data_IF_814016166638
#
_entry.id   IF_814016166638
#
_cell.length_a   1.000
_cell.length_b   1.000
_cell.length_c   1.000
_cell.angle_alpha   90.00
_cell.angle_beta   90.00
_cell.angle_gamma   90.00
#
_symmetry.space_group_name_H-M   'P 1'
#
loop_
_entity.id
_entity.type
_entity.pdbx_description
1 polymer ?
#
# COMPACT_ATOMS: atom_id res chain seq x y z
N UNK A 1 4.54 -1.62 17.59
CA UNK A 1 5.48 -0.19 17.85
C UNK A 1 5.99 0.65 19.12
N UNK A 2 6.74 1.00 19.68
CA UNK A 2 6.19 1.61 21.15
C UNK A 2 6.50 3.17 20.47
N UNK A 3 6.02 4.26 21.34
CA UNK A 3 5.86 5.56 21.25
C UNK A 3 5.20 6.45 22.38
N UNK A 4 5.21 7.93 21.82
CA UNK A 4 3.99 8.50 22.73
C UNK A 4 3.18 9.21 21.54
N UNK A 5 2.09 9.54 22.55
CA UNK A 5 0.73 9.28 21.32
C UNK A 5 -0.16 10.88 22.40
N UNK A 6 -0.73 11.38 21.88
CA UNK A 6 -1.06 12.65 22.09
C UNK A 6 -2.53 13.09 21.84
N UNK A 7 -3.22 12.67 23.00
CA UNK A 7 -4.59 12.93 22.86
C UNK A 7 -5.11 14.70 22.22
N UNK A 8 -6.55 14.37 21.89
CA UNK A 8 -7.19 15.32 21.59
C UNK A 8 -7.22 16.33 23.20
N UNK A 9 -7.14 15.75 24.45
CA UNK A 9 -7.23 16.59 25.71
C UNK A 9 -6.04 16.80 25.88
N UNK A 10 -4.86 16.80 25.08
CA UNK A 10 -3.92 17.22 25.48
C UNK A 10 -2.90 16.05 26.19
N UNK A 11 -3.46 14.89 26.98
CA UNK A 11 -2.69 14.20 27.84
C UNK A 11 -1.83 13.29 26.80
N UNK A 12 -0.77 13.21 26.74
CA UNK A 12 0.57 12.60 26.05
C UNK A 12 0.76 11.79 26.75
N UNK A 13 0.60 9.68 26.61
CA UNK A 13 0.55 8.50 27.02
C UNK A 13 1.31 7.92 26.28
N UNK A 14 2.47 6.86 26.74
CA UNK A 14 3.33 5.95 26.09
C UNK A 14 2.33 4.79 25.72
N UNK A 15 2.99 4.07 24.72
CA UNK A 15 2.00 3.09 23.97
C UNK A 15 2.87 2.42 23.24
N UNK A 16 1.93 1.14 23.16
CA UNK A 16 2.61 0.08 21.75
C UNK A 16 1.49 0.47 20.22
N UNK A 17 2.13 0.61 19.38
CA UNK A 17 1.12 0.76 17.84
C UNK A 17 1.27 -0.25 17.40
N UNK A 18 0.55 -1.19 16.88
CA UNK A 18 0.68 -2.55 16.45
C UNK A 18 -0.33 -2.11 14.82
N UNK A 19 1.09 -2.40 14.06
CA UNK A 19 0.26 -1.65 12.53
C UNK A 19 0.35 -3.16 11.90
N UNK A 20 -1.01 -3.62 11.69
CA UNK A 20 -1.07 -4.89 11.22
C UNK A 20 -2.43 -4.77 9.48
N UNK A 21 -1.88 -5.00 8.72
CA UNK A 21 -2.86 -4.80 7.46
C UNK A 21 -3.96 -5.30 7.84
N UNK A 22 -4.72 -6.13 8.54
CA UNK A 22 -6.45 -6.56 8.93
C UNK A 22 -6.38 -5.98 10.03
N UNK A 23 -5.86 -4.83 10.64
CA UNK A 23 -6.37 -3.98 11.82
C UNK A 23 -5.14 -3.63 12.50
N UNK A 24 -4.79 -2.23 12.75
CA UNK A 24 -3.84 -1.55 13.59
C UNK A 24 -4.56 -1.39 14.74
N UNK A 25 -3.62 -1.36 15.69
CA UNK A 25 -4.68 -1.40 17.83
C UNK A 25 -3.01 -1.03 18.64
N UNK A 26 -3.54 0.53 18.94
CA UNK A 26 -3.06 1.01 19.64
C UNK A 26 -3.54 0.65 21.14
N UNK A 27 -2.05 0.10 21.96
CA UNK A 27 -2.25 0.09 23.33
C UNK A 27 -1.53 1.17 24.02
N UNK A 28 -2.33 1.85 24.50
CA UNK A 28 -1.66 2.89 25.55
C UNK A 28 -1.57 2.61 27.37
N UNK A 29 -1.07 3.52 28.31
CA UNK A 29 -0.90 2.95 29.41
C UNK A 29 -0.79 3.67 29.99
N UNK A 30 -1.10 4.47 31.45
CA UNK A 30 -0.61 4.80 32.42
C UNK A 30 -1.59 6.86 32.12
N UNK A 31 -2.64 6.50 31.90
CA UNK A 31 -3.87 7.64 31.85
C UNK A 31 -3.84 7.76 33.11
N UNK A 32 -4.18 9.08 33.51
CA UNK A 32 -4.25 9.76 35.06
C UNK A 32 -6.07 9.62 35.44
N UNK A 33 -6.87 9.34 33.79
CA UNK A 33 -7.75 9.67 33.97
C UNK A 33 -8.88 8.74 33.02
N UNK A 34 -9.91 8.96 32.94
CA UNK A 34 -10.71 8.67 31.60
C UNK A 34 -10.55 9.58 30.68
N UNK A 35 -9.79 9.03 29.30
CA UNK A 35 -9.87 9.79 28.34
C UNK A 35 -11.15 9.62 27.44
N UNK A 36 -11.30 10.97 26.94
CA UNK A 36 -12.72 11.48 26.28
C UNK A 36 -11.71 11.86 24.94
N UNK A 37 -12.40 10.74 23.81
CA UNK A 37 -12.10 11.26 22.46
C UNK A 37 -13.40 10.70 21.46
N UNK A 38 -13.62 11.47 20.54
CA UNK A 38 -14.56 10.99 19.60
C UNK A 38 -13.96 10.62 18.32
N UNK A 39 -14.46 9.52 17.24
CA UNK A 39 -14.53 8.96 16.87
C UNK A 39 -13.74 10.12 15.50
N UNK A 40 -13.74 11.31 15.14
CA UNK A 40 -13.30 12.24 14.61
C UNK A 40 -12.25 12.38 14.89
N UNK A 41 -11.43 12.29 16.41
CA UNK A 41 -10.58 12.73 16.44
C UNK A 41 -9.29 12.44 16.18
N UNK A 42 -8.46 12.92 16.11
CA UNK A 42 -7.07 12.48 15.79
C UNK A 42 -5.93 12.17 16.81
N UNK A 43 -5.15 11.08 16.71
CA UNK A 43 -4.45 11.23 17.83
C UNK A 43 -3.06 10.85 16.95
N UNK A 44 -2.04 11.99 18.20
CA UNK A 44 -0.84 12.31 17.08
C UNK A 44 0.18 11.86 17.76
N UNK A 45 1.35 11.50 17.07
CA UNK A 45 2.24 10.67 18.28
C UNK A 45 3.92 10.79 17.24
N UNK A 46 4.48 9.84 18.41
CA UNK A 46 5.87 10.08 17.65
C UNK A 46 6.38 8.44 17.87
N UNK A 47 6.94 7.62 17.04
CA UNK A 47 7.29 6.25 17.39
C UNK A 47 8.89 6.60 18.11
N UNK A 48 9.22 4.96 18.66
CA UNK A 48 10.32 5.31 19.62
C UNK A 48 11.74 5.37 18.25
N UNK A 49 11.71 5.48 17.44
CA UNK A 49 12.26 5.77 16.00
C UNK A 49 12.58 7.97 15.67
N UNK A 50 11.40 8.67 16.61
CA UNK A 50 10.73 9.53 16.30
C UNK A 50 10.50 10.02 14.70
N UNK A 51 9.92 8.83 14.26
CA UNK A 51 8.94 9.03 13.43
C UNK A 51 7.17 9.32 13.78
N UNK A 52 6.87 10.68 13.20
CA UNK A 52 5.77 11.05 13.46
C UNK A 52 4.43 9.67 12.67
N UNK A 53 3.30 10.16 13.83
CA UNK A 53 2.16 8.66 13.31
C UNK A 53 0.58 9.70 13.60
N UNK A 54 -0.02 9.32 12.86
CA UNK A 54 -1.49 9.91 13.11
C UNK A 54 -2.74 9.02 13.33
N UNK A 55 -3.17 8.89 13.79
CA UNK A 55 -4.15 7.88 13.80
C UNK A 55 -5.63 8.80 13.86
N UNK A 56 -6.50 8.05 12.96
CA UNK A 56 -7.87 8.82 12.68
C UNK A 56 -9.18 7.55 12.75
N UNK A 57 -9.96 8.28 13.01
CA UNK A 57 -11.68 7.29 13.00
C UNK A 57 -11.07 6.43 14.45
N UNK A 58 -10.26 6.50 15.63
CA UNK A 58 -10.03 5.81 16.42
C UNK A 58 -11.49 5.75 17.97
N UNK A 59 -11.32 4.43 17.51
CA UNK A 59 -12.23 3.76 18.24
C UNK A 59 -12.05 2.82 19.50
N UNK A 60 -12.24 3.08 20.75
CA UNK A 60 -12.00 2.48 21.90
C UNK A 60 -12.60 0.76 21.92
N UNK A 61 -12.02 -0.26 21.72
CA UNK A 61 -12.06 -1.56 22.05
C UNK A 61 -11.99 -1.92 23.21
N UNK A 62 -11.07 -1.64 24.35
CA UNK A 62 -11.15 -2.08 25.83
C UNK A 62 -10.40 -0.96 26.50
N UNK A 63 -11.06 -1.01 27.71
CA UNK A 63 -10.60 -0.43 29.14
C UNK A 63 -10.56 -1.21 30.22
N UNK A 64 -8.91 -1.04 30.90
CA UNK A 64 -8.44 -1.43 32.04
C UNK A 64 -8.09 -0.67 33.02
N UNK A 65 -8.79 -0.67 34.11
CA UNK A 65 -8.25 -0.15 35.73
C UNK A 65 -7.27 -0.65 36.31
N UNK A 66 -6.36 -0.29 36.56
CA UNK A 66 -5.42 -0.97 37.31
C UNK A 66 -4.88 0.25 38.60
N UNK A 67 -4.75 -0.51 40.09
CA UNK A 67 -5.02 0.21 41.43
C UNK A 67 -3.69 -0.22 41.89
N UNK A 68 -2.27 1.25 41.29
CA UNK A 68 -0.96 1.06 42.04
C UNK A 68 -1.13 2.11 43.25
N UNK A 69 0.14 1.50 43.71
CA UNK A 69 0.55 2.41 44.54
C UNK A 69 0.41 3.96 44.44
N UNK A 70 0.69 4.50 43.26
CA UNK A 70 0.62 5.81 42.86
C UNK A 70 -0.66 6.39 42.64
N UNK A 71 -1.97 5.52 43.02
CA UNK A 71 -3.58 5.64 42.89
C UNK A 71 -3.78 4.90 41.77
N UNK A 72 -5.43 5.03 41.19
CA UNK A 72 -5.44 4.57 39.57
C UNK A 72 -4.79 4.69 38.72
N UNK A 73 -4.71 3.47 37.13
CA UNK A 73 -4.20 4.14 36.40
C UNK A 73 -5.19 3.27 35.21
N UNK A 74 -5.04 3.71 33.98
CA UNK A 74 -5.95 3.25 33.10
C UNK A 74 -5.21 2.90 31.89
N UNK A 75 -5.51 1.39 31.06
CA UNK A 75 -4.52 1.16 30.09
C UNK A 75 -6.36 1.15 28.81
N UNK A 76 -5.76 1.41 27.68
CA UNK A 76 -6.68 1.48 26.84
C UNK A 76 -5.93 0.68 25.51
N UNK A 77 -7.14 0.05 24.49
CA UNK A 77 -6.82 -0.29 23.29
C UNK A 77 -7.56 -0.15 22.63
N UNK A 78 -7.64 1.01 21.08
CA UNK A 78 -7.73 1.62 20.35
C UNK A 78 -7.72 1.08 18.83
N UNK A 79 -8.66 0.51 18.30
CA UNK A 79 -8.42 0.99 16.84
C UNK A 79 -9.17 2.00 15.94
N UNK A 80 -7.80 2.55 15.60
CA UNK A 80 -7.51 3.23 14.42
C UNK A 80 -8.27 2.66 13.07
N UNK A 81 -8.92 3.80 12.57
CA UNK A 81 -9.42 3.29 10.80
C UNK A 81 -8.54 3.61 10.23
N UNK A 82 -7.74 4.30 10.52
CA UNK A 82 -6.51 4.55 9.68
C UNK A 82 -5.76 5.35 10.28
N UNK A 83 -4.05 4.85 9.93
CA UNK A 83 -2.91 4.88 10.30
C UNK A 83 -1.84 5.40 9.18
N UNK A 84 -1.74 7.08 9.52
CA UNK A 84 -0.62 7.50 8.64
C UNK A 84 1.01 7.51 9.36
N UNK A 85 1.94 7.00 8.45
CA UNK A 85 3.08 6.56 9.19
C UNK A 85 4.48 7.90 8.23
N UNK A 86 4.88 9.10 8.47
CA UNK A 86 5.80 9.76 7.45
C UNK A 86 6.96 10.48 8.22
N UNK A 87 7.58 11.29 7.38
CA UNK A 87 8.16 12.31 7.91
C UNK A 87 8.65 13.69 8.35
N UNK A 88 7.23 13.84 8.61
CA UNK A 88 6.28 15.19 9.47
C UNK A 88 5.39 15.02 9.88
N UNK A 89 5.38 15.84 10.85
CA UNK A 89 4.08 16.10 11.68
C UNK A 89 3.18 16.27 10.64
N UNK A 90 2.04 16.23 10.67
CA UNK A 90 0.44 16.08 9.43
C UNK A 90 -0.54 16.80 10.45
N UNK A 91 -0.71 18.36 9.68
CA UNK A 91 -1.96 18.69 10.52
C UNK A 91 -3.03 18.15 9.73
N UNK A 92 -3.89 17.13 9.97
CA UNK A 92 -5.28 16.68 10.01
C UNK A 92 -6.48 17.34 10.35
N UNK A 93 -7.87 17.74 9.80
CA UNK A 93 -8.26 17.38 8.55
C UNK A 93 -8.46 18.11 6.44
N UNK A 94 -7.70 19.21 6.88
CA UNK A 94 -7.40 20.24 5.68
C UNK A 94 -6.54 19.41 4.94
N UNK A 95 -5.26 18.42 5.10
CA UNK A 95 -4.57 18.38 4.02
C UNK A 95 -4.65 17.20 3.28
N UNK A 96 -4.66 18.07 1.89
CA UNK A 96 -5.37 17.23 0.87
C UNK A 96 -4.42 16.74 -0.14
N UNK A 97 -4.60 15.15 -0.35
CA UNK A 97 -3.61 14.17 -1.28
C UNK A 97 -3.99 14.26 -2.17
N UNK A 98 -3.14 14.50 -3.14
CA UNK A 98 -2.41 14.59 -4.64
C UNK A 98 -2.48 13.37 -5.00
N UNK A 99 -1.89 12.34 -4.39
CA UNK A 99 -1.46 10.99 -5.52
C UNK A 99 -1.29 9.95 -4.61
N UNK A 100 -1.27 9.32 -4.62
CA UNK A 100 -1.40 7.90 -4.18
C UNK A 100 -0.41 6.87 -5.04
N UNK A 101 0.29 5.98 -4.19
CA UNK A 101 1.21 5.40 -4.95
C UNK A 101 0.90 3.80 -4.15
N UNK A 102 0.81 2.55 -4.10
CA UNK A 102 0.50 1.15 -4.07
C UNK A 102 1.11 -0.21 -4.47
N UNK A 103 1.04 -0.85 -4.07
CA UNK A 103 2.09 -2.62 -3.97
C UNK A 103 0.54 -2.81 -3.91
N UNK A 104 0.28 -3.96 -4.51
CA UNK A 104 -0.60 -4.84 -3.77
C UNK A 104 0.00 -6.75 -4.78
N UNK A 105 -1.06 -7.45 -4.20
CA UNK A 105 -0.10 -9.05 -3.93
C UNK A 105 -0.06 -9.84 -5.42
N UNK A 106 -1.05 -8.99 -6.18
CA UNK A 106 -1.08 -9.86 -7.74
C UNK A 106 -0.03 -8.99 -8.64
N UNK A 107 0.09 -7.92 -8.14
CA UNK A 107 0.67 -7.03 -9.19
C UNK A 107 1.72 -7.27 -10.62
N UNK A 108 2.28 -8.18 -10.31
CA UNK A 108 3.21 -8.77 -11.24
C UNK A 108 2.51 -9.46 -12.17
N UNK A 109 1.21 -10.37 -12.25
CA UNK A 109 0.86 -10.93 -13.17
C UNK A 109 -0.19 -10.04 -14.00
N UNK A 110 -0.86 -9.24 -13.10
CA UNK A 110 -2.04 -8.09 -14.51
C UNK A 110 -1.04 -7.47 -15.25
N UNK A 111 0.61 -6.74 -14.77
CA UNK A 111 0.97 -5.86 -15.39
C UNK A 111 2.44 -6.37 -16.02
N UNK A 112 2.28 -7.71 -16.13
CA UNK A 112 3.35 -8.78 -16.47
C UNK A 112 4.37 -7.89 -18.18
N UNK A 113 4.84 -7.38 -18.19
CA UNK A 113 5.21 -7.28 -19.56
C UNK A 113 6.92 -7.71 -20.15
N UNK A 114 7.42 -7.65 -21.07
CA UNK A 114 8.53 -8.17 -21.48
C UNK A 114 10.19 -6.99 -21.01
N UNK A 115 10.23 -6.39 -20.06
CA UNK A 115 10.58 -5.64 -19.32
C UNK A 115 11.84 -6.32 -18.32
N UNK A 116 11.70 -7.60 -18.15
CA UNK A 116 12.76 -8.52 -17.24
C UNK A 116 12.32 -9.57 -18.19
N UNK A 117 13.71 -10.25 -18.25
CA UNK A 117 13.77 -11.42 -18.75
C UNK A 117 15.56 -11.89 -18.45
N UNK A 118 15.50 -13.32 -18.76
CA UNK A 118 16.78 -14.03 -18.82
C UNK A 118 17.05 -14.43 -19.83
N UNK A 119 18.71 -14.01 -20.45
CA UNK A 119 18.71 -14.53 -21.66
C UNK A 119 20.40 -15.45 -21.59
N UNK A 120 20.42 -16.67 -22.35
CA UNK A 120 21.64 -17.35 -22.39
C UNK A 120 22.35 -17.31 -23.58
N UNK A 121 23.43 -16.01 -23.66
CA UNK A 121 23.97 -15.22 -24.37
C UNK A 121 25.28 -16.81 -24.99
N UNK A 122 25.81 -16.42 -26.52
CA UNK A 122 26.98 -17.12 -26.21
C UNK A 122 28.07 -16.36 -25.82
N UNK A 123 29.41 -17.98 -25.12
CA UNK A 123 30.25 -16.93 -24.11
C UNK A 123 30.54 -16.28 -25.21
N UNK A 124 31.37 -16.25 -26.12
CA UNK A 124 32.66 -15.48 -26.70
C UNK A 124 31.63 -14.06 -26.83
N UNK A 125 30.62 -14.01 -27.02
CA UNK A 125 29.77 -12.96 -27.32
C UNK A 125 29.78 -12.10 -25.96
N UNK A 126 29.50 -12.67 -24.91
CA UNK A 126 29.31 -11.91 -23.29
C UNK A 126 30.48 -11.57 -23.16
N UNK A 127 32.03 -12.49 -23.15
CA UNK A 127 33.30 -12.25 -23.03
C UNK A 127 33.63 -11.03 -23.74
N UNK A 128 33.17 -10.92 -24.91
CA UNK A 128 34.29 -9.48 -25.75
C UNK A 128 33.45 -8.37 -24.71
N UNK A 129 31.79 -8.78 -24.59
CA UNK A 129 31.04 -7.46 -23.96
C UNK A 129 31.45 -7.05 -22.96
N UNK A 130 32.14 -7.98 -21.59
CA UNK A 130 32.10 -7.52 -20.43
C UNK A 130 33.83 -6.70 -20.67
N UNK A 131 34.58 -7.47 -21.46
CA UNK A 131 35.82 -6.94 -21.83
C UNK A 131 35.91 -5.76 -22.16
N UNK A 132 34.84 -5.02 -23.07
CA UNK A 132 34.96 -4.06 -23.37
C UNK A 132 34.17 -3.12 -22.81
N UNK A 133 33.72 -3.52 -21.35
CA UNK A 133 32.99 -3.02 -20.20
C UNK A 133 33.81 -2.32 -18.79
N UNK A 134 35.53 -3.51 -19.25
CA UNK A 134 35.74 -3.11 -17.88
C UNK A 134 37.38 -3.03 -18.06
N UNK A 135 37.46 -2.16 -19.04
CA UNK A 135 39.23 -1.79 -19.26
C UNK A 135 40.24 -1.34 -18.25
N UNK A 136 38.89 -1.39 -17.06
CA UNK A 136 40.61 -0.89 -15.92
C UNK A 136 39.88 -2.22 -14.43
N UNK A 137 39.11 -3.00 -14.53
CA UNK A 137 39.04 -3.76 -13.59
C UNK A 137 40.74 -4.91 -13.40
N UNK A 138 41.05 -5.15 -12.04
CA UNK A 138 41.89 -5.75 -11.67
C UNK A 138 41.78 -7.15 -11.43
N UNK A 139 40.56 -7.55 -11.72
CA UNK A 139 39.72 -8.89 -11.94
C UNK A 139 39.30 -8.79 -12.82
N UNK A 140 39.71 -9.48 -14.26
CA UNK A 140 38.86 -9.95 -15.59
C UNK A 140 37.93 -11.20 -15.09
N UNK A 141 36.47 -10.75 -15.68
CA UNK A 141 35.50 -12.20 -15.33
C UNK A 141 36.00 -12.96 -16.18
N UNK A 142 36.10 -14.20 -15.83
CA UNK A 142 35.64 -15.23 -16.54
C UNK A 142 34.26 -15.88 -16.84
N UNK A 143 33.98 -16.02 -18.19
CA UNK A 143 33.07 -16.20 -18.92
C UNK A 143 32.99 -17.92 -19.06
N UNK A 144 32.08 -18.64 -17.99
CA UNK A 144 31.97 -19.83 -18.84
C UNK A 144 31.56 -20.76 -19.33
N UNK A 145 31.16 -21.47 -20.00
CA UNK A 145 30.59 -22.29 -20.97
C UNK A 145 29.21 -21.71 -20.92
N UNK A 146 27.80 -21.62 -19.61
CA UNK A 146 26.89 -21.62 -19.55
C UNK A 146 26.49 -20.00 -19.23
N UNK A 147 26.72 -18.86 -19.43
CA UNK A 147 26.61 -17.87 -19.25
C UNK A 147 25.18 -17.68 -19.13
N UNK A 148 24.67 -16.93 -17.54
CA UNK A 148 22.87 -16.59 -17.52
C UNK A 148 23.54 -15.08 -17.37
N UNK A 149 22.62 -14.18 -17.75
CA UNK A 149 21.91 -12.93 -18.04
C UNK A 149 20.82 -12.14 -17.91
N UNK A 150 20.49 -11.99 -16.59
CA UNK A 150 18.98 -11.57 -15.94
C UNK A 150 19.07 -10.06 -16.60
N UNK A 151 18.41 -9.47 -17.29
CA UNK A 151 18.16 -7.89 -17.58
C UNK A 151 17.39 -7.37 -17.38
N UNK A 152 16.75 -5.69 -17.27
CA UNK A 152 15.67 -4.85 -17.25
C UNK A 152 15.98 -4.16 -18.31
N UNK A 153 15.37 -3.95 -19.27
CA UNK A 153 14.97 -2.61 -20.13
C UNK A 153 13.93 -1.93 -19.80
N UNK A 154 14.44 -0.84 -19.57
CA UNK A 154 13.55 0.05 -19.61
C UNK A 154 13.39 1.25 -20.97
N UNK A 155 11.98 1.01 -21.87
CA UNK A 155 11.80 1.39 -22.88
C UNK A 155 11.20 3.27 -22.44
N UNK A 156 10.43 2.77 -21.02
CA UNK A 156 9.39 3.91 -21.04
C UNK A 156 9.58 4.42 -19.77
N UNK A 157 11.11 4.77 -19.12
CA UNK A 157 11.46 5.03 -17.46
C UNK A 157 10.28 4.59 -16.66
N UNK A 158 9.81 2.95 -16.70
CA UNK A 158 9.33 2.06 -16.20
C UNK A 158 8.38 1.81 -16.60
N UNK A 159 7.61 2.93 -17.41
CA UNK A 159 6.03 2.65 -17.20
C UNK A 159 5.28 2.12 -17.55
N UNK A 160 4.63 1.35 -17.67
CA UNK A 160 4.24 -0.16 -18.21
C UNK A 160 2.63 0.41 -18.76
N UNK A 161 1.83 1.48 -18.11
CA UNK A 161 0.84 1.83 -18.64
C UNK A 161 0.68 3.85 -17.80
N UNK A 162 -0.85 3.90 -18.31
CA UNK A 162 -1.50 5.11 -18.04
C UNK A 162 -2.72 5.60 -18.91
N UNK A 163 -3.72 5.55 -18.17
CA UNK A 163 -4.59 6.00 -18.24
C UNK A 163 -5.48 7.17 -17.75
N UNK A 164 -5.90 7.89 -18.15
CA UNK A 164 -7.11 9.14 -18.13
C UNK A 164 -8.33 8.65 -17.56
N UNK A 165 -8.78 8.71 -16.35
CA UNK A 165 -9.65 8.45 -15.74
C UNK A 165 -11.17 9.50 -15.04
N UNK A 166 -12.09 9.05 -14.56
CA UNK A 166 -12.64 10.16 -13.52
C UNK A 166 -12.55 10.32 -12.33
N UNK A 167 -11.49 9.78 -11.77
CA UNK A 167 -10.51 9.86 -10.41
C UNK A 167 -9.25 10.31 -10.86
N UNK A 168 -8.84 10.87 -12.09
CA UNK A 168 -7.50 11.21 -12.13
C UNK A 168 -6.36 10.79 -13.76
N UNK A 169 -5.16 10.51 -13.53
CA UNK A 169 -4.32 9.27 -13.64
C UNK A 169 -4.21 8.22 -13.21
N UNK A 170 -4.38 7.27 -13.51
CA UNK A 170 -3.92 5.70 -13.00
C UNK A 170 -2.61 5.65 -13.77
N UNK A 171 -1.74 4.96 -13.09
CA UNK A 171 -0.61 4.52 -14.38
C UNK A 171 0.11 2.75 -12.93
N UNK A 172 0.80 2.30 -13.69
CA UNK A 172 1.73 1.45 -12.95
C UNK A 172 2.67 1.53 -13.51
N UNK A 173 4.11 1.09 -12.50
CA UNK A 173 5.33 1.67 -12.64
C UNK A 173 6.00 0.28 -12.63
N UNK A 174 7.24 -0.19 -13.15
CA UNK A 174 8.38 -0.94 -12.52
C UNK A 174 9.14 -0.20 -11.88
N UNK A 175 9.82 -0.84 -10.68
CA UNK A 175 9.99 0.15 -9.48
C UNK A 175 11.71 -1.18 -9.22
N UNK A 176 12.28 -0.68 -10.23
CA UNK A 176 13.41 -1.86 -9.88
C UNK A 176 14.95 -1.42 -9.10
N UNK A 177 15.40 -2.41 -8.48
CA UNK A 177 16.42 -1.99 -7.12
C UNK A 177 17.79 -3.23 -7.44
N UNK A 178 18.63 -2.43 -8.50
CA UNK A 178 19.84 -3.30 -8.22
C UNK A 178 20.33 -3.00 -6.83
N UNK A 179 21.25 -4.88 -6.48
CA UNK A 179 21.48 -4.80 -5.53
C UNK A 179 23.14 -5.61 -5.70
N UNK A 180 24.80 -4.98 -4.97
CA UNK A 180 25.58 -6.24 -4.82
C UNK A 180 25.94 -6.34 -3.87
N UNK A 181 25.71 -7.92 -3.39
CA UNK A 181 25.89 -8.26 -1.89
C UNK A 181 27.34 -8.68 -1.88
N UNK A 182 27.90 -8.61 -0.61
CA UNK A 182 29.48 -9.11 -0.04
C UNK A 182 29.83 -10.42 0.26
N UNK A 183 28.38 -11.20 0.00
CA UNK A 183 28.43 -12.44 -0.37
C UNK A 183 28.78 -13.51 -1.70
N UNK A 184 29.03 -12.28 -2.84
CA UNK A 184 29.03 -13.06 -4.33
C UNK A 184 27.43 -12.78 -4.83
N UNK A 185 26.81 -12.72 -4.13
CA UNK A 185 25.19 -12.19 -4.94
C UNK A 185 25.02 -10.93 -5.35
N UNK A 186 24.62 -10.90 -6.62
CA UNK A 186 24.43 -9.84 -7.61
C UNK A 186 23.00 -9.91 -7.96
N UNK A 187 22.07 -9.08 -8.28
CA UNK A 187 20.69 -9.22 -8.84
C UNK A 187 20.22 -7.95 -8.92
N UNK A 188 18.73 -7.61 -8.97
CA UNK A 188 17.86 -7.14 -8.99
C UNK A 188 16.33 -7.46 -8.71
N UNK A 189 16.08 -6.68 -7.75
CA UNK A 189 14.73 -6.89 -7.55
C UNK A 189 13.95 -5.73 -8.37
N UNK A 190 12.04 -6.74 -8.68
CA UNK A 190 11.14 -5.44 -9.23
C UNK A 190 10.04 -5.65 -8.43
N UNK A 191 9.38 -3.89 -7.96
CA UNK A 191 8.46 -3.90 -7.03
C UNK A 191 7.66 -3.36 -8.64
N UNK A 192 5.98 -3.73 -8.87
CA UNK A 192 5.07 -2.80 -9.90
C UNK A 192 4.25 -2.55 -8.60
N UNK A 193 4.69 -0.69 -8.89
CA UNK A 193 3.73 0.50 -8.31
C UNK A 193 2.86 0.82 -9.24
N UNK A 194 1.47 1.26 -8.52
CA UNK A 194 0.52 1.19 -9.21
C UNK A 194 0.53 2.99 -8.45
N UNK A 195 -0.27 3.83 -8.93
CA UNK A 195 -0.25 4.94 -8.74
C UNK A 195 -1.24 5.54 -8.98
N UNK A 196 -2.52 7.08 -8.83
CA UNK A 196 -3.32 7.54 -9.22
C UNK A 196 -3.02 8.86 -8.62
N UNK A 197 -2.65 9.90 -9.53
CA UNK A 197 -2.79 11.18 -9.57
C UNK A 197 -4.10 11.68 -9.58
N UNK A 198 -4.52 12.59 -8.64
CA UNK A 198 -5.80 13.18 -8.74
C UNK A 198 -6.08 14.25 -9.41
N UNK A 199 -6.87 14.75 -9.88
CA UNK A 199 -7.57 16.10 -10.54
C UNK A 199 -7.52 17.39 -9.54
N UNK A 200 -8.55 16.35 -8.20
CA UNK A 200 -8.49 17.69 -7.32
C UNK A 200 -8.01 16.83 -6.41
N UNK A 201 -7.40 17.41 -5.38
CA UNK A 201 -6.48 16.83 -4.21
C UNK A 201 -7.94 16.36 -3.46
N UNK A 202 -7.49 15.26 -2.58
CA UNK A 202 -9.04 14.53 -1.88
C UNK A 202 -8.46 14.21 -0.48
N UNK A 203 -9.27 14.20 0.60
CA UNK A 203 -9.31 13.47 2.53
C UNK A 203 -9.02 12.11 1.91
N UNK A 204 -8.54 11.16 3.13
CA UNK A 204 -8.28 10.23 3.51
C UNK A 204 -9.30 9.28 3.20
N UNK A 205 -10.20 9.76 3.34
CA UNK A 205 -11.66 8.87 3.53
C UNK A 205 -11.89 8.84 2.45
N UNK A 206 -12.28 9.66 1.07
CA UNK A 206 -12.14 9.87 -0.22
C UNK A 206 -11.25 9.00 -0.40
N UNK A 207 -10.00 9.18 -0.06
CA UNK A 207 -8.65 8.17 -0.60
C UNK A 207 -9.36 6.73 -0.49
N UNK A 208 -9.78 6.27 0.75
CA UNK A 208 -10.02 4.51 0.65
C UNK A 208 -10.84 4.38 -0.22
N UNK A 209 -12.35 5.44 -0.58
CA UNK A 209 -13.28 4.48 -1.51
C UNK A 209 -12.87 4.47 -2.64
N UNK A 210 -11.98 5.47 -3.15
CA UNK A 210 -11.64 5.59 -4.46
C UNK A 210 -10.61 3.96 -4.92
N UNK A 211 -9.76 3.61 -3.68
CA UNK A 211 -9.28 2.48 -3.45
C UNK A 211 -9.71 1.24 -3.60
N UNK A 212 -10.56 1.28 -2.68
CA UNK A 212 -11.70 0.38 -2.84
C UNK A 212 -11.86 0.35 -3.99
N UNK A 213 -12.59 0.86 -4.63
CA UNK A 213 -12.95 0.83 -6.40
C UNK A 213 -12.20 0.26 -7.47
N UNK A 214 -10.77 0.93 -7.53
CA UNK A 214 -9.42 -0.01 -8.00
C UNK A 214 -9.33 -1.33 -7.41
N UNK A 215 -9.12 -1.56 -6.31
CA UNK A 215 -9.57 -2.88 -5.57
C UNK A 215 -10.35 -3.87 -6.31
N UNK A 216 -11.24 -3.73 -6.44
CA UNK A 216 -12.63 -4.18 -7.47
C UNK A 216 -12.01 -4.34 -8.49
N UNK A 217 -11.92 -3.37 -9.38
CA UNK A 217 -11.67 -3.61 -10.57
C UNK A 217 -10.64 -4.47 -10.70
N UNK A 218 -9.14 -4.45 -10.45
CA UNK A 218 -8.10 -5.07 -10.52
C UNK A 218 -8.32 -6.56 -9.74
N UNK A 219 -9.29 -6.97 -8.85
CA UNK A 219 -9.52 -8.01 -8.17
C UNK A 219 -10.73 -9.03 -9.70
N UNK A 220 -11.72 -8.27 -10.21
CA UNK A 220 -12.19 -8.51 -11.48
C UNK A 220 -11.25 -8.84 -12.46
N UNK A 221 -10.56 -8.27 -13.04
CA UNK A 221 -9.81 -8.53 -13.86
C UNK A 221 -8.95 -9.48 -13.60
N UNK A 222 -8.01 -9.63 -12.60
CA UNK A 222 -7.50 -11.06 -12.20
C UNK A 222 -8.34 -12.44 -11.57
N UNK A 223 -9.56 -12.13 -11.48
CA UNK A 223 -10.59 -13.25 -11.09
C UNK A 223 -10.00 -13.38 -9.37
N UNK A 224 -9.44 -12.78 -8.67
CA UNK A 224 -9.61 -12.94 -7.04
C UNK A 224 -9.74 -11.71 -6.29
N UNK A 225 -9.78 -11.17 -5.17
CA UNK A 225 -9.68 -9.97 -4.82
C UNK A 225 -8.46 -9.95 -4.10
N UNK A 226 -8.09 -8.47 -4.11
CA UNK A 226 -6.22 -8.05 -3.86
C UNK A 226 -6.25 -7.44 -2.42
N UNK A 227 -5.40 -7.79 -2.44
CA UNK A 227 -4.47 -7.00 -0.91
C UNK A 227 -3.83 -6.20 -1.40
N UNK A 228 -3.76 -4.58 -0.29
CA UNK A 228 -2.98 -3.94 -0.81
C UNK A 228 -1.69 -4.55 0.38
N UNK A 229 -0.38 -4.52 -0.33
CA UNK A 229 0.96 -4.55 -0.02
C UNK A 229 1.03 -3.23 0.78
N UNK A 230 1.68 -2.25 0.40
CA UNK A 230 2.18 -1.12 0.74
C UNK A 230 1.25 0.11 -0.06
N UNK A 231 0.96 1.10 0.79
CA UNK A 231 0.29 2.01 0.28
C UNK A 231 0.98 3.81 0.87
N UNK A 232 1.07 4.56 -0.43
CA UNK A 232 1.91 6.16 -0.10
C UNK A 232 1.14 6.99 -0.54
N UNK A 233 1.32 7.68 0.56
CA UNK A 233 0.24 9.07 -0.37
C UNK A 233 1.29 10.28 0.12
N UNK A 234 0.94 11.41 -1.08
CA UNK A 234 1.59 12.46 -1.04
C UNK A 234 0.63 13.28 -0.98
N UNK A 235 1.05 14.66 -0.48
CA UNK A 235 0.30 15.86 -0.02
C UNK A 235 0.30 17.25 -0.76
N UNK A 236 -0.38 17.86 -0.87
CA UNK A 236 -0.50 18.91 -2.14
C UNK A 236 0.54 20.29 -1.76
N UNK A 237 0.43 20.24 -0.43
CA UNK A 237 1.54 21.20 0.19
C UNK A 237 3.11 21.29 -0.33
N UNK A 238 3.17 19.58 -0.34
CA UNK A 238 4.59 19.13 -0.95
C UNK A 238 4.65 19.44 -2.04
N UNK A 239 3.66 19.88 -3.04
CA UNK A 239 4.25 19.87 -4.88
C UNK A 239 4.74 21.15 -5.07
N UNK A 240 4.26 22.37 -4.06
CA UNK A 240 4.61 23.65 -4.30
C UNK A 240 5.81 24.04 -3.71
N UNK A 241 6.72 23.37 -2.95
CA UNK A 241 8.24 23.45 -2.49
C UNK A 241 9.06 23.20 -3.63
N UNK A 242 9.40 24.27 -4.53
CA UNK A 242 10.10 23.78 -6.23
C UNK A 242 11.64 23.36 -5.17
N UNK A 243 11.77 22.43 -5.59
CA UNK A 243 13.49 21.66 -5.05
C UNK A 243 13.33 20.66 -3.94
N UNK A 244 12.42 20.50 -3.33
CA UNK A 244 12.43 19.81 -2.07
C UNK A 244 12.37 17.82 -2.94
N UNK A 245 12.98 16.92 -2.46
CA UNK A 245 12.46 15.92 -2.52
C UNK A 245 11.37 15.56 -2.34
N UNK A 246 10.46 15.06 -3.16
CA UNK A 246 9.06 14.84 -2.76
C UNK A 246 8.97 13.90 -1.48
N UNK A 247 8.01 14.11 -0.45
CA UNK A 247 7.97 13.15 0.61
C UNK A 247 6.70 12.26 0.63
N UNK A 248 6.71 11.48 0.94
CA UNK A 248 5.55 10.33 1.03
C UNK A 248 5.24 9.91 2.60
N UNK A 249 4.50 9.57 2.76
CA UNK A 249 3.60 9.09 4.01
C UNK A 249 2.51 7.63 3.94
N UNK A 250 3.60 6.65 4.29
CA UNK A 250 2.85 5.38 4.54
C UNK A 250 1.14 5.22 5.09
N UNK A 251 0.79 5.09 4.27
CA UNK A 251 -0.86 4.96 4.98
C UNK A 251 -1.43 3.27 5.06
N UNK A 252 -2.09 2.95 6.36
CA UNK A 252 -2.61 1.73 6.41
C UNK A 252 -4.49 2.03 7.00
N UNK A 253 -5.05 0.97 5.90
CA UNK A 253 -6.61 1.29 5.96
C UNK A 253 -6.83 -0.10 6.52
N UNK A 254 -7.63 -0.01 7.74
CA UNK A 254 -8.60 -0.96 8.18
C UNK A 254 -9.37 -1.82 7.64
N UNK A 255 -10.28 -1.49 7.28
CA UNK A 255 -11.40 -1.98 6.05
C UNK A 255 -11.76 -2.62 5.10
N UNK A 256 -10.19 -2.21 4.55
CA UNK A 256 -10.18 -3.27 3.03
C UNK A 256 -10.53 -4.77 2.59
N UNK A 257 -11.49 -4.97 2.11
CA UNK A 257 -11.27 -6.21 1.80
C UNK A 257 -10.32 -6.54 1.81
N UNK A 258 -10.23 -7.89 2.29
CA UNK A 258 -9.07 -9.32 2.08
C UNK A 258 -9.78 -10.18 1.46
N UNK A 259 -8.66 -10.89 1.05
CA UNK A 259 -8.84 -12.49 0.73
C UNK A 259 -8.02 -13.18 1.96
N UNK A 260 -8.67 -14.23 2.63
CA UNK A 260 -7.76 -14.68 3.82
C UNK A 260 -7.02 -16.55 3.24
N UNK A 261 -6.09 -16.83 3.01
CA UNK A 261 -5.71 -18.23 2.74
C UNK A 261 -4.70 -18.67 1.56
N UNK A 262 -4.42 -19.40 1.45
CA UNK A 262 -3.43 -20.09 0.31
C UNK A 262 -4.20 -20.31 -0.71
N UNK A 263 -4.90 -19.42 -1.69
CA UNK A 263 -5.05 -19.68 -2.80
C UNK A 263 -3.86 -19.94 -3.88
N UNK A 264 -3.96 -20.82 -4.96
CA UNK A 264 -3.65 -20.80 -6.59
C UNK A 264 -3.15 -19.25 -6.84
N UNK A 265 -1.08 -19.37 -6.88
CA UNK A 265 -0.85 -18.11 -7.42
C UNK A 265 -1.95 -17.90 -8.86
N UNK A 266 -2.23 -16.47 -9.43
CA UNK A 266 -3.00 -16.65 -10.58
C UNK A 266 -1.94 -17.00 -11.84
N UNK A 267 -2.19 -17.79 -12.80
CA UNK A 267 -1.84 -17.78 -13.99
C UNK A 267 -1.93 -16.36 -15.02
N UNK A 268 -0.99 -16.00 -15.97
CA UNK A 268 -0.86 -15.75 -17.14
C UNK A 268 -2.40 -15.55 -18.01
N UNK A 269 -3.10 -16.90 -18.10
CA UNK A 269 -4.10 -17.36 -18.40
C UNK A 269 -5.25 -16.78 -17.76
N UNK A 270 -5.37 -16.71 -16.56
CA UNK A 270 -6.43 -16.57 -15.52
C UNK A 270 -6.84 -14.98 -15.46
N UNK A 271 -5.58 -14.16 -16.15
CA UNK A 271 -5.65 -12.21 -16.50
C UNK A 271 -6.80 -11.86 -17.43
N UNK A 272 -7.68 -11.74 -17.58
CA UNK A 272 -8.82 -11.17 -18.22
C UNK A 272 -8.23 -10.12 -19.15
N UNK A 273 -7.62 -9.22 -18.72
CA UNK A 273 -6.98 -7.95 -19.38
C UNK A 273 -5.74 -7.96 -19.18
N UNK A 274 -4.70 -8.06 -19.34
CA UNK A 274 -2.84 -7.80 -19.02
C UNK A 274 -2.75 -6.63 -19.34
N UNK A 275 -2.70 -5.21 -18.63
CA UNK A 275 -2.14 -4.04 -18.50
C UNK A 275 -0.76 -3.91 -19.01
N UNK A 276 0.15 -5.12 -19.26
CA UNK A 276 1.40 -4.87 -19.33
C UNK A 276 1.78 -4.77 -20.81
N UNK A 277 0.77 -5.70 -21.23
CA UNK A 277 0.83 -5.92 -23.27
C UNK A 277 -0.50 -5.15 -23.97
N UNK A 278 -1.70 -4.71 -23.09
CA UNK A 278 -3.06 -4.03 -23.42
C UNK A 278 -3.39 -2.93 -22.84
N UNK A 279 -1.86 -2.35 -22.30
CA UNK A 279 -2.56 -0.60 -21.83
C UNK A 279 -3.42 -0.37 -21.79
N UNK A 280 -3.45 -0.02 -23.45
CA UNK A 280 -4.47 0.73 -23.80
C UNK A 280 -6.06 0.38 -23.56
N UNK A 281 -5.81 -0.85 -24.07
CA UNK A 281 -7.51 -1.54 -24.09
C UNK A 281 -7.98 -1.80 -22.28
N UNK A 282 -7.03 -2.07 -21.48
CA UNK A 282 -6.94 -2.18 -19.74
C UNK A 282 -7.88 -0.46 -19.38
N UNK A 283 -7.24 0.63 -19.88
CA UNK A 283 -6.91 2.10 -19.71
C UNK A 283 -8.93 2.21 -20.04
N UNK A 284 -9.20 2.24 -20.96
CA UNK A 284 -10.40 2.42 -21.44
C UNK A 284 -11.33 1.32 -20.94
N UNK A 285 -11.21 0.05 -20.29
CA UNK A 285 -12.24 -0.66 -19.66
C UNK A 285 -12.05 -0.09 -18.61
N UNK A 286 -11.21 0.18 -17.45
CA UNK A 286 -10.52 0.74 -16.51
C UNK A 286 -11.59 2.29 -16.10
N UNK A 287 -11.34 3.32 -17.08
CA UNK A 287 -12.35 4.56 -16.90
C UNK A 287 -13.81 4.31 -17.32
N UNK A 288 -14.54 3.29 -18.20
CA UNK A 288 -15.37 3.05 -18.28
C UNK A 288 -16.21 2.10 -16.72
N UNK A 289 -15.32 1.80 -16.03
CA UNK A 289 -15.64 0.84 -15.04
C UNK A 289 -15.46 2.33 -13.73
N UNK A 290 -15.07 2.82 -13.88
CA UNK A 290 -15.12 3.69 -12.15
C UNK A 290 -16.31 5.01 -12.84
N UNK A 291 -16.29 5.42 -14.50
CA UNK A 291 -17.34 5.81 -14.73
C UNK A 291 -18.66 5.14 -14.21
N UNK A 292 -18.65 4.45 -14.65
CA UNK A 292 -20.04 3.82 -13.56
C UNK A 292 -20.09 3.55 -12.08
N UNK A 293 -19.31 3.23 -11.18
CA UNK A 293 -19.48 3.81 -9.93
C UNK A 293 -19.50 4.62 -9.38
N UNK A 294 -19.46 5.77 -10.36
CA UNK A 294 -20.47 7.46 -9.80
C UNK A 294 -21.65 7.12 -9.84
N UNK A 295 -22.69 5.67 -10.06
CA UNK A 295 -23.70 5.83 -9.68
C UNK A 295 -23.85 4.72 -8.97
N UNK A 296 -24.61 4.90 -7.38
CA UNK A 296 -24.63 4.43 -6.44
C UNK A 296 -25.41 3.16 -6.28
N UNK A 297 -26.24 2.71 -6.80
CA UNK A 297 -26.72 1.18 -7.66
C UNK A 297 -25.85 0.25 -8.26
N UNK A 298 -24.36 0.64 -9.04
CA UNK A 298 -23.34 0.19 -9.26
C UNK A 298 -22.32 -0.06 -8.39
N UNK A 299 -22.06 1.06 -7.71
CA UNK A 299 -21.28 1.10 -6.42
C UNK A 299 -21.92 -0.28 -5.16
N UNK A 300 -23.09 -0.31 -4.91
CA UNK A 300 -24.01 -0.66 -4.48
C UNK A 300 -23.87 -2.30 -4.38
N UNK A 301 -24.32 -2.46 -5.79
CA UNK A 301 -24.07 -3.85 -6.39
C UNK A 301 -22.91 -4.81 -6.58
N UNK A 302 -21.51 -3.65 -6.87
CA UNK A 302 -20.25 -4.28 -6.69
C UNK A 302 -19.56 -4.60 -5.24
N UNK A 303 -19.94 -3.58 -4.57
CA UNK A 303 -19.55 -3.67 -3.50
C UNK A 303 -20.19 -5.13 -2.51
N UNK A 304 -21.26 -5.05 -2.83
CA UNK A 304 -22.03 -6.36 -2.31
C UNK A 304 -21.38 -7.65 -2.83
N UNK A 305 -21.29 -7.94 -4.21
CA UNK A 305 -20.57 -8.85 -4.62
C UNK A 305 -19.28 -9.66 -4.53
N UNK A 306 -18.57 -8.36 -4.07
CA UNK A 306 -17.24 -8.20 -3.38
C UNK A 306 -16.99 -8.62 -2.06
N UNK A 307 -18.01 -8.11 -1.29
CA UNK A 307 -18.43 -9.11 0.14
C UNK A 307 -18.61 -10.41 0.19
N UNK A 308 -19.78 -11.15 -0.63
CA UNK A 308 -19.88 -12.22 -0.93
C UNK A 308 -18.80 -12.45 -1.65
N UNK A 309 -17.81 -12.16 -2.56
CA UNK A 309 -16.70 -12.98 -2.84
C UNK A 309 -15.92 -13.48 -2.12
N UNK A 310 -14.82 -12.55 -1.43
CA UNK A 310 -14.19 -12.39 -0.77
C UNK A 310 -14.33 -13.42 0.54
N UNK A 311 -15.75 -13.40 0.87
CA UNK A 311 -16.40 -14.84 1.94
C UNK A 311 -16.33 -16.13 1.39
N UNK A 312 -16.15 -16.23 -0.05
CA UNK A 312 -15.96 -17.56 -0.40
C UNK A 312 -14.57 -18.29 -0.13
N UNK A 313 -15.14 -19.18 0.92
CA UNK A 313 -14.05 -20.67 1.70
C UNK A 313 -13.94 -20.62 3.36
N UNK A 314 -14.12 -19.27 3.82
CA UNK A 314 -14.35 -19.20 5.27
C UNK A 314 -15.68 -19.05 6.15
N UNK A 315 -16.31 -20.51 6.51
CA UNK A 315 -17.58 -19.98 7.25
C UNK A 315 -16.29 -19.74 8.49
N UNK A 316 -16.19 -18.47 9.26
CA UNK A 316 -15.37 -18.05 9.70
C UNK A 316 -16.56 -17.94 10.88
N UNK A 317 -17.07 -17.97 12.06
CA UNK A 317 -17.90 -18.19 12.98
C UNK A 317 -17.88 -16.88 13.73
N UNK A 318 -16.31 -16.13 13.83
CA UNK A 318 -16.04 -15.31 14.60
C UNK A 318 -16.56 -13.51 13.77
N UNK A 319 -17.07 -13.61 12.42
CA UNK A 319 -17.36 -12.28 11.49
C UNK A 319 -18.34 -11.81 11.75
N UNK A 320 -19.42 -12.48 12.55
CA UNK A 320 -20.49 -12.19 12.68
C UNK A 320 -20.69 -11.15 14.36
N UNK A 321 -19.46 -10.95 14.82
CA UNK A 321 -19.57 -10.29 15.92
C UNK A 321 -19.54 -8.83 15.59
N UNK A 322 -18.18 -8.22 14.65
CA UNK A 322 -17.73 -7.13 14.27
C UNK A 322 -18.73 -6.56 13.32
N UNK A 323 -19.78 -6.88 12.63
CA UNK A 323 -20.85 -6.53 11.80
C UNK A 323 -21.97 -5.97 12.89
N UNK A 324 -22.37 -6.14 14.24
CA UNK A 324 -23.14 -6.12 14.88
C UNK A 324 -22.94 -4.81 15.46
N UNK A 325 -21.64 -4.22 15.53
CA UNK A 325 -21.31 -2.71 16.41
C UNK A 325 -21.38 -1.80 15.26
N UNK A 326 -21.77 -1.89 13.75
CA UNK A 326 -21.50 -1.18 12.88
C UNK A 326 -22.85 -0.71 12.66
N UNK A 327 -24.08 -1.18 13.38
CA UNK A 327 -25.70 -0.58 13.27
C UNK A 327 -26.17 -0.52 14.20
N UNK A 328 -25.90 0.74 14.90
CA UNK A 328 -26.64 2.03 15.84
C UNK A 328 -26.11 3.33 15.17
#
# INVERSE_FOLDING_TARGET
MNGHFTFPSRETLSGSLDVQESGSVLSVWGASGELAFSDADVIAGFLANQTPVALMGCFPVSRKMSIGPNGPSWSYEILPHHVVIGTSEISYPDEIIEKVVFEFDDAFFLFKNDAIDILMPDPAQLSEFISSQDDQSTHPVQVGDHPVVSYYTDANAGKIFSAETVIGTVSAHNQVTSFISDREDAGFTNKIMAAVQFDEPINISELQSRMEQLLRFLGIVIGRPQNLIETKIRLSSESQASGQIPKYFTVHFHSLLRHSGRQRAPSPHDVLINAGTQGETFGRVLGAWLEREKQPSWQTARRLFFLSWSQRRSYDAYFTQSYRLFRR
#
